data_IF_167045675305
#
_entry.id   IF_167045675305
#
_cell.length_a   1.000
_cell.length_b   1.000
_cell.length_c   1.000
_cell.angle_alpha   90.00
_cell.angle_beta   90.00
_cell.angle_gamma   90.00
#
_symmetry.space_group_name_H-M   'P 1'
#
loop_
_entity.id
_entity.type
_entity.pdbx_description
1 polymer ?
#
# COMPACT_ATOMS: atom_id res chain seq x y z
N UNK A 1 -65.42 39.04 -5.48
CA UNK A 1 -66.65 38.18 -4.55
C UNK A 1 -66.57 36.64 -4.07
N UNK A 2 -67.22 36.64 -3.16
CA UNK A 2 -67.26 35.25 -2.31
C UNK A 2 -66.59 34.85 -1.26
N UNK A 3 -66.27 35.46 0.19
CA UNK A 3 -65.53 34.90 0.94
C UNK A 3 -66.41 33.49 1.17
N UNK A 4 -65.13 32.67 1.96
CA UNK A 4 -65.94 31.39 2.66
C UNK A 4 -65.03 30.91 4.06
N UNK A 5 -65.46 31.43 4.59
CA UNK A 5 -64.79 30.76 6.15
C UNK A 5 -65.26 29.48 6.24
N UNK A 6 -64.29 28.23 6.87
CA UNK A 6 -64.85 27.60 7.83
C UNK A 6 -63.72 27.42 9.28
N UNK A 7 -64.01 27.64 10.42
CA UNK A 7 -64.06 26.85 11.44
C UNK A 7 -63.07 26.28 11.86
N UNK A 8 -62.67 26.45 12.95
CA UNK A 8 -61.51 25.68 13.68
C UNK A 8 -62.40 24.72 14.62
N UNK A 9 -61.71 23.60 15.02
CA UNK A 9 -62.28 22.69 15.92
C UNK A 9 -60.92 22.13 16.57
N UNK A 10 -61.42 22.87 18.62
CA UNK A 10 -60.24 22.25 18.78
C UNK A 10 -60.58 21.21 19.99
N UNK A 11 -60.04 20.19 19.73
CA UNK A 11 -60.25 18.89 20.35
C UNK A 11 -59.23 19.04 21.57
N UNK A 12 -59.73 19.21 23.10
CA UNK A 12 -58.63 18.91 23.87
C UNK A 12 -58.80 17.09 24.43
N UNK A 13 -57.79 16.90 24.22
CA UNK A 13 -57.28 15.52 24.91
C UNK A 13 -56.54 15.46 26.35
N UNK A 14 -57.31 15.38 27.28
CA UNK A 14 -56.88 15.44 28.71
C UNK A 14 -56.04 13.99 28.87
N UNK A 15 -54.96 13.56 29.14
CA UNK A 15 -54.28 12.90 29.34
C UNK A 15 -54.40 12.79 31.34
N UNK A 16 -54.78 11.56 31.61
CA UNK A 16 -54.27 11.63 33.39
C UNK A 16 -53.14 11.09 33.30
N UNK A 17 -51.67 11.95 34.64
CA UNK A 17 -51.00 11.86 34.85
C UNK A 17 -51.00 10.72 36.41
N UNK A 18 -51.08 9.45 36.07
CA UNK A 18 -50.79 8.42 37.60
C UNK A 18 -49.32 8.30 37.65
N UNK A 19 -49.39 8.83 39.19
CA UNK A 19 -48.11 9.36 39.90
C UNK A 19 -48.17 7.37 40.71
N UNK A 20 -47.00 6.98 40.19
CA UNK A 20 -46.56 5.48 41.17
C UNK A 20 -45.13 6.34 41.37
N UNK A 21 -45.42 6.03 43.13
CA UNK A 21 -44.58 6.25 44.41
C UNK A 21 -43.85 5.16 44.24
N UNK A 22 -42.41 5.60 44.50
CA UNK A 22 -41.25 4.02 44.88
C UNK A 22 -41.56 3.55 46.54
N UNK A 23 -41.15 2.46 46.76
CA UNK A 23 -41.36 2.34 48.31
C UNK A 23 -39.70 2.84 48.44
N UNK A 24 -39.35 2.78 49.69
CA UNK A 24 -38.44 3.06 50.87
C UNK A 24 -37.60 1.96 51.74
N UNK A 25 -36.56 1.46 51.01
CA UNK A 25 -35.96 0.60 52.17
C UNK A 25 -34.43 0.32 51.57
N UNK A 26 -33.72 0.98 52.26
CA UNK A 26 -32.34 0.33 52.74
C UNK A 26 -31.12 -0.30 52.29
N UNK A 27 -29.51 0.29 51.74
CA UNK A 27 -29.00 0.00 52.34
C UNK A 27 -27.74 1.35 51.64
N UNK A 28 -27.16 2.08 52.07
CA UNK A 28 -26.05 2.83 51.74
C UNK A 28 -24.71 1.43 51.87
N UNK A 29 -24.19 1.03 50.62
CA UNK A 29 -22.78 0.31 50.34
C UNK A 29 -22.05 1.52 49.74
N UNK A 30 -21.18 2.45 50.46
CA UNK A 30 -20.12 3.16 50.03
C UNK A 30 -19.53 2.52 48.99
N UNK A 31 -19.72 3.04 47.17
CA UNK A 31 -19.05 2.18 46.25
C UNK A 31 -18.15 3.40 46.02
N UNK A 32 -16.73 2.94 46.27
CA UNK A 32 -15.33 3.77 45.72
C UNK A 32 -15.52 4.05 44.85
N UNK A 33 -15.29 5.07 44.37
CA UNK A 33 -14.86 5.66 42.90
C UNK A 33 -13.58 5.36 42.62
N UNK A 34 -14.25 4.03 41.75
CA UNK A 34 -13.13 3.33 40.45
C UNK A 34 -13.05 4.56 39.57
N UNK A 35 -11.54 4.62 38.85
CA UNK A 35 -11.42 5.76 38.06
C UNK A 35 -12.30 5.34 36.47
N UNK A 36 -13.63 5.93 36.49
CA UNK A 36 -14.11 6.02 34.97
C UNK A 36 -12.53 6.16 34.24
N UNK A 37 -11.77 4.98 33.44
CA UNK A 37 -11.33 5.16 32.50
C UNK A 37 -11.89 6.00 31.28
N UNK A 38 -10.84 6.67 31.12
CA UNK A 38 -11.19 8.23 30.10
C UNK A 38 -11.06 7.39 28.43
N UNK A 39 -12.13 6.78 28.04
CA UNK A 39 -12.07 5.85 26.95
C UNK A 39 -12.48 7.05 26.00
N UNK A 40 -10.98 7.76 25.84
CA UNK A 40 -11.29 8.94 24.34
C UNK A 40 -11.52 7.88 23.54
N UNK A 41 -12.45 8.08 22.88
CA UNK A 41 -12.54 7.70 20.92
C UNK A 41 -11.10 8.24 20.43
N UNK A 42 -9.96 7.88 19.89
CA UNK A 42 -9.31 8.70 19.33
C UNK A 42 -9.89 9.04 18.18
N UNK A 43 -9.70 10.84 17.82
CA UNK A 43 -10.52 10.87 16.60
C UNK A 43 -10.17 10.17 15.48
N UNK A 44 -10.91 9.94 14.12
CA UNK A 44 -10.46 9.19 13.16
C UNK A 44 -9.36 10.61 13.01
N UNK A 45 -7.59 9.90 12.57
CA UNK A 45 -7.28 10.50 11.76
C UNK A 45 -6.01 9.71 10.67
N UNK A 46 -5.07 9.92 10.07
CA UNK A 46 -4.43 9.28 9.08
C UNK A 46 -4.09 8.55 9.36
N UNK A 47 -3.06 8.36 10.54
CA UNK A 47 -2.49 7.41 11.32
C UNK A 47 -3.33 6.06 11.69
N UNK A 48 -4.21 6.77 12.13
CA UNK A 48 -5.11 5.42 12.39
C UNK A 48 -6.92 4.61 11.66
N UNK A 49 -6.65 5.63 10.50
CA UNK A 49 -7.99 5.05 9.76
C UNK A 49 -7.49 4.49 8.33
N UNK A 50 -6.17 5.05 7.90
CA UNK A 50 -5.93 4.75 6.93
C UNK A 50 -4.81 3.66 6.34
N UNK A 51 -4.55 3.10 5.44
CA UNK A 51 -3.29 2.33 5.28
C UNK A 51 -2.17 2.99 4.58
N UNK A 52 -1.86 4.20 5.77
CA UNK A 52 -0.59 5.02 5.35
C UNK A 52 0.26 3.97 4.72
N UNK A 53 0.77 2.79 5.16
CA UNK A 53 2.14 2.23 5.06
C UNK A 53 2.03 1.82 3.69
N UNK A 54 3.32 2.06 2.87
CA UNK A 54 3.75 1.68 2.26
C UNK A 54 4.87 2.36 0.91
N UNK A 55 4.46 2.47 -0.79
CA UNK A 55 5.49 3.23 -1.59
C UNK A 55 4.70 4.45 -2.29
N UNK A 56 5.21 5.48 -1.89
CA UNK A 56 5.00 6.63 -2.65
C UNK A 56 5.09 7.36 -3.46
N UNK A 57 5.26 7.70 -4.92
CA UNK A 57 5.91 8.14 -5.92
C UNK A 57 5.33 9.15 -6.79
N UNK A 58 6.08 10.33 -7.07
CA UNK A 58 5.62 11.28 -7.91
C UNK A 58 7.13 11.84 -8.64
N UNK A 59 6.88 12.43 -9.50
CA UNK A 59 7.48 13.83 -10.09
C UNK A 59 7.75 15.00 -9.21
N UNK A 60 8.60 15.87 -8.56
CA UNK A 60 8.68 16.55 -7.91
C UNK A 60 9.25 17.71 -8.54
N UNK A 61 8.94 19.23 -8.16
CA UNK A 61 9.17 20.47 -9.37
C UNK A 61 11.07 20.26 -8.82
N UNK A 62 11.95 21.05 -9.76
CA UNK A 62 13.15 21.19 -10.27
C UNK A 62 13.72 22.15 -10.71
N UNK A 63 14.54 22.95 -10.06
CA UNK A 63 14.78 24.78 -10.66
C UNK A 63 15.71 24.44 -11.42
N UNK A 64 16.33 23.25 -12.10
CA UNK A 64 17.52 23.09 -12.83
C UNK A 64 17.52 22.33 -13.80
N UNK A 65 16.52 21.18 -13.79
CA UNK A 65 16.24 19.75 -14.31
C UNK A 65 14.83 19.91 -14.46
N UNK A 66 14.67 18.66 -14.99
CA UNK A 66 13.05 18.63 -15.96
C UNK A 66 12.40 17.70 -14.70
N UNK A 67 12.34 17.55 -13.83
CA UNK A 67 11.83 17.21 -12.26
C UNK A 67 12.66 16.14 -11.53
N UNK A 68 12.67 16.20 -10.38
CA UNK A 68 13.00 14.67 -9.40
C UNK A 68 11.80 14.06 -9.21
N UNK A 69 12.11 12.59 -10.10
CA UNK A 69 11.73 11.58 -9.15
C UNK A 69 11.45 11.33 -7.95
N UNK A 70 10.70 11.24 -7.21
CA UNK A 70 10.59 11.21 -6.10
C UNK A 70 9.86 10.27 -5.64
N UNK A 71 10.75 8.91 -5.24
CA UNK A 71 9.68 7.62 -4.37
C UNK A 71 10.19 8.08 -2.56
N UNK A 72 8.96 7.26 -1.84
CA UNK A 72 9.15 7.45 -0.35
C UNK A 72 8.75 6.35 0.13
N UNK A 73 9.27 5.10 0.88
CA UNK A 73 8.81 4.13 1.76
C UNK A 73 8.74 4.17 2.94
N UNK A 74 7.03 4.39 3.29
CA UNK A 74 6.95 4.46 4.84
C UNK A 74 6.75 2.69 5.68
N UNK A 75 6.96 2.70 6.51
CA UNK A 75 7.52 1.24 7.11
C UNK A 75 6.22 1.15 8.34
N UNK A 76 5.58 0.53 8.95
CA UNK A 76 4.99 0.25 9.96
C UNK A 76 5.35 0.43 11.02
N UNK A 77 6.91 -0.20 11.02
CA UNK A 77 7.82 0.32 12.31
C UNK A 77 8.56 1.58 12.32
N UNK A 78 8.11 2.59 11.67
CA UNK A 78 8.42 4.27 12.12
C UNK A 78 9.87 4.77 11.34
N UNK A 79 9.97 3.39 10.30
CA UNK A 79 11.21 3.95 9.60
C UNK A 79 11.02 4.69 8.00
N UNK A 80 11.61 5.43 7.05
CA UNK A 80 11.21 5.39 6.03
C UNK A 80 12.83 5.31 4.80
N UNK A 81 12.62 5.44 3.92
CA UNK A 81 14.02 5.54 2.78
C UNK A 81 12.98 6.24 1.56
N UNK A 82 14.07 7.05 1.24
CA UNK A 82 13.69 8.08 -0.21
C UNK A 82 14.76 7.85 -1.18
N UNK A 83 14.32 7.85 -2.02
CA UNK A 83 15.09 7.96 -3.05
C UNK A 83 14.81 9.18 -4.03
N UNK A 84 15.63 10.20 -4.52
CA UNK A 84 15.68 11.14 -5.29
C UNK A 84 16.34 11.07 -6.52
N UNK A 85 15.40 10.85 -8.14
CA UNK A 85 16.04 11.16 -9.11
C UNK A 85 16.09 11.82 -10.09
N UNK A 86 16.88 12.72 -10.25
CA UNK A 86 17.00 14.04 -11.00
C UNK A 86 17.48 13.91 -12.73
N UNK A 87 15.86 13.95 -13.09
CA UNK A 87 15.38 13.86 -14.70
C UNK A 87 15.80 14.72 -15.25
N UNK A 88 16.64 14.37 -16.76
CA UNK A 88 17.33 15.14 -17.75
C UNK A 88 18.94 15.57 -16.76
N UNK A 89 19.51 15.29 -15.66
CA UNK A 89 20.77 14.79 -15.15
C UNK A 89 21.37 13.55 -15.28
N UNK A 90 22.26 13.61 -14.39
CA UNK A 90 23.18 12.19 -14.38
C UNK A 90 22.25 11.14 -13.46
N UNK A 91 22.60 9.87 -13.82
CA UNK A 91 21.64 8.79 -13.17
C UNK A 91 21.81 8.78 -12.31
N UNK A 92 22.32 9.06 -11.47
CA UNK A 92 23.01 8.80 -9.95
C UNK A 92 21.39 9.33 -8.87
N UNK A 93 20.57 8.24 -8.65
CA UNK A 93 20.00 8.20 -7.55
C UNK A 93 20.59 8.58 -6.16
N UNK A 94 19.69 9.71 -5.71
CA UNK A 94 20.49 10.09 -4.19
C UNK A 94 19.27 9.41 -2.92
N UNK A 95 19.79 8.55 -2.25
CA UNK A 95 19.32 8.00 -1.44
C UNK A 95 19.68 8.39 -0.11
N UNK A 96 18.20 8.63 0.90
CA UNK A 96 18.10 8.78 2.25
C UNK A 96 16.94 7.82 3.33
N UNK A 97 17.92 7.36 3.98
CA UNK A 97 16.62 6.76 5.66
C UNK A 97 16.86 7.24 6.54
N UNK A 98 15.57 6.73 7.55
CA UNK A 98 15.56 7.39 8.50
C UNK A 98 14.87 6.93 9.88
N UNK A 99 14.14 7.79 10.96
CA UNK A 99 12.62 7.52 11.57
C UNK A 99 12.38 8.43 10.42
N UNK A 100 10.46 8.56 10.82
CA UNK A 100 9.69 9.45 10.80
C UNK A 100 8.70 9.35 11.72
N UNK A 101 8.35 11.33 12.63
CA UNK A 101 7.28 10.75 13.66
C UNK A 101 6.10 11.39 13.10
N UNK A 102 5.41 11.05 13.65
CA UNK A 102 3.48 11.83 13.98
C UNK A 102 3.13 13.13 14.37
N UNK A 103 2.50 14.15 13.92
CA UNK A 103 2.39 15.04 14.73
C UNK A 103 1.21 14.23 15.84
N UNK A 104 1.08 15.89 17.01
CA UNK A 104 -0.35 15.29 17.79
C UNK A 104 -1.80 15.06 16.96
N UNK A 105 -1.99 15.58 15.83
CA UNK A 105 -2.72 15.43 15.02
C UNK A 105 -3.20 13.86 14.32
N UNK A 106 -2.26 13.18 14.14
CA UNK A 106 -1.52 11.99 13.60
C UNK A 106 -2.47 12.28 11.94
N UNK A 107 -2.19 13.26 11.38
CA UNK A 107 -2.59 13.80 10.11
C UNK A 107 -1.17 13.72 9.38
N UNK A 108 0.01 14.25 10.03
CA UNK A 108 1.24 14.84 9.49
C UNK A 108 2.57 14.14 9.75
N UNK A 109 3.54 13.51 8.69
CA UNK A 109 4.75 12.85 9.07
C UNK A 109 5.89 13.73 8.87
N UNK A 110 6.83 13.57 9.47
CA UNK A 110 8.29 14.60 9.61
C UNK A 110 9.11 13.15 9.55
N UNK A 111 9.71 13.47 8.35
CA UNK A 111 10.71 12.41 8.10
C UNK A 111 12.22 13.08 8.68
N UNK A 112 12.75 11.89 9.25
CA UNK A 112 14.46 12.77 10.04
C UNK A 112 15.06 11.83 9.19
N UNK A 113 15.83 12.32 8.36
CA UNK A 113 17.32 11.35 7.58
C UNK A 113 18.45 11.66 8.69
N UNK A 114 19.19 10.29 7.89
CA UNK A 114 20.65 10.56 8.34
C UNK A 114 21.59 11.42 8.56
N UNK A 115 21.15 12.78 7.42
CA UNK A 115 22.26 13.67 7.57
C UNK A 115 21.35 14.91 8.45
N UNK A 116 20.50 15.12 9.18
CA UNK A 116 19.66 15.65 9.60
C UNK A 116 18.95 16.36 8.81
N UNK A 117 18.75 16.02 7.97
CA UNK A 117 17.48 16.52 6.52
C UNK A 117 16.37 16.14 7.30
N UNK A 118 15.64 17.29 7.28
CA UNK A 118 14.45 17.09 7.74
C UNK A 118 13.21 17.44 6.96
N UNK A 119 11.87 16.53 6.49
CA UNK A 119 10.61 16.96 5.51
C UNK A 119 9.86 16.37 6.30
N UNK A 120 8.65 17.18 6.05
CA UNK A 120 7.04 17.11 6.56
C UNK A 120 6.30 16.80 4.78
N UNK A 121 4.96 15.93 5.72
CA UNK A 121 4.02 15.50 4.55
C UNK A 121 2.98 14.94 5.30
N UNK A 122 1.77 15.58 4.89
CA UNK A 122 0.51 15.69 5.10
C UNK A 122 0.28 13.91 4.44
N UNK A 123 -0.11 13.13 5.03
CA UNK A 123 -1.00 12.00 4.75
C UNK A 123 -2.53 11.94 4.72
N UNK A 124 -2.98 11.82 3.25
CA UNK A 124 -4.33 11.30 2.52
C UNK A 124 -4.20 9.87 1.95
N UNK A 125 -5.39 9.73 2.00
CA UNK A 125 -5.40 7.96 1.06
C UNK A 125 -5.00 8.01 0.11
N UNK A 126 -4.56 7.00 -0.13
CA UNK A 126 -3.53 6.97 -1.16
C UNK A 126 -2.35 7.68 -1.37
N UNK A 127 -2.11 9.03 -1.14
CA UNK A 127 -1.24 9.62 -1.30
C UNK A 127 -0.22 10.62 -0.03
N UNK A 128 0.76 11.44 -0.31
CA UNK A 128 1.76 12.35 0.51
C UNK A 128 1.60 13.05 -0.18
N UNK A 129 1.29 14.57 0.12
CA UNK A 129 1.87 16.10 -0.03
C UNK A 129 2.46 16.30 0.68
N UNK A 130 3.71 17.02 0.11
CA UNK A 130 5.16 17.72 0.14
C UNK A 130 5.14 19.04 0.65
N UNK A 131 4.86 19.42 2.10
CA UNK A 131 5.17 20.23 2.73
C UNK A 131 6.63 21.50 2.34
N UNK A 132 5.73 22.87 2.32
CA UNK A 132 6.82 23.89 2.81
C UNK A 132 7.54 23.54 3.87
N UNK A 133 8.41 24.63 4.74
CA UNK A 133 8.99 24.69 5.29
C UNK A 133 8.31 25.00 6.95
N UNK A 134 7.17 25.65 6.68
CA UNK A 134 6.41 26.16 7.78
C UNK A 134 5.37 24.74 8.09
N UNK A 135 5.31 23.65 7.27
CA UNK A 135 4.03 22.44 7.52
C UNK A 135 2.92 23.12 6.35
N UNK A 136 3.00 24.04 5.86
CA UNK A 136 1.67 24.38 5.10
C UNK A 136 1.72 23.43 4.01
N UNK A 137 0.72 23.26 3.22
CA UNK A 137 0.36 22.93 1.74
C UNK A 137 0.74 23.72 1.12
N UNK A 138 2.04 23.12 0.05
CA UNK A 138 2.57 24.19 -1.11
C UNK A 138 1.02 24.45 -2.08
N UNK A 139 0.86 25.39 -2.71
CA UNK A 139 -0.04 26.11 -3.27
C UNK A 139 0.23 26.42 -4.60
N UNK A 140 -0.45 27.58 -5.78
CA UNK A 140 -0.18 27.62 -7.14
C UNK A 140 -0.49 26.66 -8.04
N UNK A 141 0.40 27.11 -9.28
CA UNK A 141 0.40 25.89 -10.23
C UNK A 141 1.15 24.66 -10.40
N UNK A 142 2.19 24.85 -9.53
CA UNK A 142 2.76 23.52 -9.22
C UNK A 142 2.97 22.77 -8.01
N UNK A 143 1.22 22.66 -7.41
CA UNK A 143 0.87 22.35 -6.38
C UNK A 143 0.71 20.77 -6.29
N UNK A 144 0.12 20.67 -7.52
CA UNK A 144 -0.31 18.97 -7.67
C UNK A 144 1.36 18.09 -8.25
N UNK A 145 2.48 18.96 -8.69
CA UNK A 145 3.49 18.34 -8.54
C UNK A 145 3.94 18.16 -7.15
N UNK A 146 3.29 18.24 -6.58
CA UNK A 146 4.35 18.36 -4.95
C UNK A 146 3.62 16.99 -4.25
N UNK A 147 2.54 16.16 -4.92
CA UNK A 147 1.85 14.92 -4.70
C UNK A 147 2.78 13.52 -5.13
N UNK A 148 2.58 13.29 -4.12
CA UNK A 148 3.26 11.62 -4.33
C UNK A 148 1.85 10.81 -3.92
N UNK A 149 2.06 9.79 -5.44
CA UNK A 149 0.90 8.61 -4.85
C UNK A 149 1.39 7.42 -4.88
N UNK A 150 0.66 6.87 -3.56
CA UNK A 150 0.62 5.30 -3.29
C UNK A 150 0.61 4.50 -4.47
N UNK A 151 1.78 4.00 -4.86
CA UNK A 151 2.04 3.08 -5.31
C UNK A 151 1.11 1.71 -5.02
N UNK A 152 0.01 0.89 -5.90
CA UNK A 152 -0.14 -0.22 -5.28
C UNK A 152 0.98 -1.46 -4.45
N UNK A 153 0.55 -2.21 -3.25
CA UNK A 153 1.63 -2.68 -2.64
C UNK A 153 1.20 -4.14 -2.02
N UNK A 154 1.46 -5.09 -2.56
CA UNK A 154 0.73 -5.88 -2.08
C UNK A 154 2.00 -7.08 -1.21
N UNK A 155 2.12 -7.39 0.34
CA UNK A 155 2.42 -7.42 1.00
C UNK A 155 2.62 -9.05 0.86
N UNK A 156 1.34 -9.63 0.57
CA UNK A 156 1.39 -11.15 0.01
C UNK A 156 1.93 -11.88 -0.57
N UNK A 157 2.11 -10.74 -1.93
CA UNK A 157 3.30 -11.18 -3.27
C UNK A 157 4.83 -10.44 -2.65
N UNK A 158 4.96 -9.52 -2.17
CA UNK A 158 5.94 -8.54 -2.84
C UNK A 158 7.26 -9.11 -1.65
N UNK A 159 8.79 -9.16 -1.79
CA UNK A 159 9.54 -8.69 -1.00
C UNK A 159 9.51 -10.36 -0.57
N UNK A 160 9.52 -11.46 -1.22
CA UNK A 160 9.48 -12.98 -1.03
C UNK A 160 9.66 -13.45 -2.06
N UNK A 161 10.72 -14.44 -1.71
CA UNK A 161 11.22 -15.43 -2.79
C UNK A 161 9.89 -16.43 -3.35
N UNK A 162 9.42 -16.83 -4.59
CA UNK A 162 8.35 -17.62 -4.98
C UNK A 162 9.20 -18.76 -6.02
N UNK A 163 8.97 -19.82 -5.47
CA UNK A 163 9.86 -21.24 -6.43
C UNK A 163 8.46 -21.98 -7.50
N UNK A 164 9.10 -21.73 -8.77
CA UNK A 164 8.32 -22.20 -9.58
C UNK A 164 8.06 -23.60 -9.36
N UNK A 165 6.79 -24.27 -9.12
CA UNK A 165 6.47 -25.45 -8.69
C UNK A 165 5.50 -26.13 -10.20
N UNK A 166 4.98 -25.28 -11.07
CA UNK A 166 3.87 -25.77 -12.17
C UNK A 166 4.02 -24.74 -13.19
N UNK A 167 3.93 -24.75 -14.50
CA UNK A 167 4.41 -23.97 -15.19
C UNK A 167 3.51 -24.69 -16.76
N UNK A 168 2.10 -23.55 -17.27
CA UNK A 168 1.36 -24.50 -17.76
C UNK A 168 0.28 -25.97 -17.79
N UNK A 169 0.27 -25.90 -16.33
CA UNK A 169 -0.57 -26.73 -15.57
C UNK A 169 0.80 -28.40 -15.70
N UNK A 170 1.72 -27.97 -15.99
CA UNK A 170 2.47 -29.45 -15.78
C UNK A 170 3.41 -28.89 -14.62
N UNK A 171 4.06 -29.79 -13.46
CA UNK A 171 4.96 -29.98 -12.96
C UNK A 171 6.04 -29.55 -13.39
N UNK A 172 6.71 -28.55 -12.52
CA UNK A 172 8.64 -28.66 -12.71
C UNK A 172 9.61 -29.07 -12.21
N UNK A 173 9.63 -30.20 -12.88
CA UNK A 173 11.37 -31.44 -11.42
C UNK A 173 12.41 -30.43 -11.91
N UNK A 174 12.73 -30.45 -11.04
CA UNK A 174 14.36 -30.14 -11.13
C UNK A 174 15.25 -30.73 -11.83
N UNK A 175 15.92 -30.52 -12.60
CA UNK A 175 16.48 -31.67 -13.74
C UNK A 175 18.22 -31.59 -12.95
N UNK A 176 19.16 -32.76 -13.54
CA UNK A 176 20.53 -32.85 -13.00
C UNK A 176 21.33 -31.58 -13.52
N UNK A 177 21.83 -30.63 -12.70
CA UNK A 177 22.67 -29.40 -13.57
C UNK A 177 21.29 -28.18 -13.89
N UNK A 178 20.61 -28.56 -13.55
CA UNK A 178 19.97 -27.09 -13.62
C UNK A 178 19.08 -26.72 -12.65
N UNK A 179 19.27 -25.16 -11.63
CA UNK A 179 19.00 -24.47 -10.17
C UNK A 179 17.02 -24.50 -10.72
N UNK A 180 16.86 -24.02 -9.17
CA UNK A 180 15.43 -24.30 -9.14
C UNK A 180 14.58 -23.06 -9.74
N UNK A 181 13.99 -22.83 -10.36
CA UNK A 181 12.92 -21.67 -11.19
C UNK A 181 12.46 -20.71 -9.58
N UNK A 182 12.68 -18.99 -10.08
CA UNK A 182 11.96 -18.78 -8.70
C UNK A 182 12.12 -17.18 -9.49
N UNK A 183 11.03 -16.76 -8.74
CA UNK A 183 10.92 -14.92 -8.95
C UNK A 183 10.42 -14.22 -7.93
N UNK A 184 11.26 -13.41 -7.71
CA UNK A 184 10.99 -12.13 -6.80
C UNK A 184 10.75 -10.70 -6.97
N UNK A 185 9.88 -10.14 -6.55
CA UNK A 185 8.97 -9.26 -6.47
C UNK A 185 9.62 -7.69 -5.36
N UNK A 186 10.30 -6.70 -6.17
CA UNK A 186 10.60 -5.80 -4.73
C UNK A 186 10.24 -4.90 -5.12
N UNK A 187 8.93 -4.19 -3.66
CA UNK A 187 8.16 -3.62 -3.39
C UNK A 187 9.06 -1.95 -3.66
N UNK A 188 10.17 -1.80 -3.50
CA UNK A 188 10.92 -0.31 -3.07
C UNK A 188 11.30 0.27 -5.03
N UNK A 189 11.40 -0.72 -5.48
CA UNK A 189 12.00 -0.68 -7.14
C UNK A 189 11.36 -0.73 -8.03
N UNK A 190 10.25 -1.47 -7.99
CA UNK A 190 9.47 -2.26 -8.98
C UNK A 190 9.88 -2.83 -9.76
N UNK A 191 10.90 -3.60 -9.32
CA UNK A 191 12.02 -4.76 -10.25
C UNK A 191 11.19 -6.46 -10.08
N UNK A 192 11.31 -6.65 -10.62
CA UNK A 192 11.32 -8.07 -10.40
C UNK A 192 12.26 -8.93 -11.01
N UNK A 193 12.90 -9.68 -10.41
CA UNK A 193 14.20 -10.49 -10.60
C UNK A 193 13.99 -12.38 -10.37
N UNK A 194 14.78 -12.96 -11.05
CA UNK A 194 14.88 -14.21 -11.19
C UNK A 194 15.44 -15.06 -11.69
N UNK A 195 15.90 -16.26 -11.56
CA UNK A 195 16.24 -17.45 -12.57
C UNK A 195 14.97 -18.19 -12.78
N UNK A 196 14.92 -18.70 -14.00
CA UNK A 196 14.33 -19.62 -14.92
C UNK A 196 14.91 -20.67 -15.45
N UNK A 197 15.46 -21.52 -14.43
CA UNK A 197 16.03 -22.86 -14.13
C UNK A 197 17.48 -22.70 -14.78
N UNK A 198 18.61 -22.15 -15.38
CA UNK A 198 19.41 -21.76 -16.02
C UNK A 198 19.92 -19.82 -15.89
N UNK A 199 18.75 -19.22 -16.30
CA UNK A 199 19.36 -17.97 -16.61
C UNK A 199 18.69 -17.14 -15.94
N UNK A 200 19.29 -15.99 -15.10
CA UNK A 200 19.15 -14.99 -14.55
C UNK A 200 18.24 -14.29 -15.61
N UNK A 201 16.53 -13.66 -15.12
CA UNK A 201 16.52 -12.73 -15.47
C UNK A 201 15.82 -11.30 -14.80
N UNK A 202 15.22 -10.32 -15.40
CA UNK A 202 15.17 -8.82 -14.37
C UNK A 202 14.37 -8.17 -15.30
N UNK A 203 13.25 -7.27 -15.07
CA UNK A 203 12.61 -6.75 -15.60
C UNK A 203 11.25 -5.71 -14.56
N UNK A 204 10.76 -4.90 -14.65
CA UNK A 204 9.66 -3.99 -14.43
C UNK A 204 8.42 -4.23 -14.32
N UNK A 205 7.90 -4.54 -12.82
CA UNK A 205 6.47 -4.63 -12.82
C UNK A 205 5.57 -3.54 -12.09
N UNK A 206 3.96 -3.72 -12.54
CA UNK A 206 3.51 -2.59 -11.98
C UNK A 206 2.34 -3.43 -11.24
N UNK A 207 1.45 -3.28 -10.37
CA UNK A 207 0.51 -3.55 -9.29
C UNK A 207 -0.73 -2.93 -9.95
N UNK A 208 -1.65 -3.65 -9.70
CA UNK A 208 -3.11 -2.70 -9.99
C UNK A 208 -3.69 -2.60 -8.94
N UNK A 209 -4.87 -2.34 -8.85
CA UNK A 209 -6.38 -2.93 -8.58
C UNK A 209 -6.47 -3.73 -8.72
N UNK A 210 -7.33 -4.97 -7.63
CA UNK A 210 -7.76 -6.11 -8.24
C UNK A 210 -6.82 -7.21 -8.45
N UNK A 211 -6.09 -7.25 -7.64
CA UNK A 211 -4.37 -8.52 -7.80
C UNK A 211 -4.18 -8.70 -9.11
N UNK A 212 -4.30 -7.35 -9.80
CA UNK A 212 -3.38 -7.42 -11.49
C UNK A 212 -2.36 -7.35 -11.53
N UNK A 213 -1.54 -7.37 -11.90
CA UNK A 213 -0.20 -7.32 -12.96
C UNK A 213 -0.24 -7.08 -14.32
N UNK A 214 1.13 -6.03 -14.56
CA UNK A 214 1.74 -5.77 -15.61
C UNK A 214 3.01 -5.99 -15.42
N UNK A 215 3.61 -6.66 -16.36
CA UNK A 215 5.11 -7.24 -16.52
C UNK A 215 5.76 -6.06 -17.94
N UNK A 216 6.55 -5.22 -17.39
CA UNK A 216 7.55 -4.63 -18.49
C UNK A 216 8.32 -5.67 -19.07
N UNK A 217 9.01 -4.83 -20.15
CA UNK A 217 9.92 -5.93 -20.97
C UNK A 217 11.33 -6.58 -20.12
N UNK A 218 10.95 -7.96 -19.88
CA UNK A 218 11.91 -8.68 -19.16
C UNK A 218 13.53 -9.05 -20.00
N UNK A 219 14.50 -8.76 -19.68
CA UNK A 219 16.05 -8.77 -19.54
C UNK A 219 16.68 -10.49 -19.18
N UNK A 220 17.22 -10.82 -19.62
CA UNK A 220 17.96 -12.61 -19.62
C UNK A 220 18.57 -12.14 -19.52
N UNK A 221 20.17 -13.24 -18.89
CA UNK A 221 21.00 -13.55 -19.29
C UNK A 221 21.40 -14.59 -20.34
N UNK A 222 22.21 -15.43 -21.34
CA UNK A 222 22.44 -15.67 -22.63
C UNK A 222 23.34 -17.00 -22.26
N UNK A 223 22.95 -17.88 -21.44
CA UNK A 223 24.06 -19.16 -21.14
C UNK A 223 23.03 -20.58 -21.97
N UNK A 224 24.54 -20.84 -22.26
CA UNK A 224 23.67 -21.82 -23.38
C UNK A 224 23.39 -23.71 -22.54
N UNK A 225 21.72 -23.87 -22.33
CA UNK A 225 21.61 -24.87 -21.30
C UNK A 225 20.96 -25.85 -22.28
N UNK A 226 21.27 -26.91 -21.66
CA UNK A 226 21.13 -28.25 -22.59
C UNK A 226 19.37 -28.22 -22.68
N UNK A 227 18.77 -27.60 -21.83
CA UNK A 227 17.21 -27.72 -22.06
C UNK A 227 16.34 -25.97 -22.04
N UNK A 228 16.19 -25.46 -22.88
CA UNK A 228 15.72 -24.16 -22.79
C UNK A 228 14.25 -23.81 -22.74
N UNK A 229 13.45 -25.29 -22.86
CA UNK A 229 12.15 -25.43 -22.77
C UNK A 229 11.21 -24.77 -21.56
N UNK A 230 11.74 -25.24 -20.36
CA UNK A 230 11.22 -24.40 -19.22
C UNK A 230 11.03 -22.90 -19.31
N UNK A 231 12.87 -22.20 -19.57
CA UNK A 231 12.65 -20.94 -19.74
C UNK A 231 11.81 -20.34 -20.66
N UNK A 232 11.98 -20.77 -22.32
CA UNK A 232 10.99 -20.12 -23.09
C UNK A 232 9.67 -19.99 -22.59
N UNK A 233 9.09 -20.77 -22.01
CA UNK A 233 7.46 -20.94 -21.55
C UNK A 233 7.15 -19.95 -20.31
N UNK A 234 8.61 -19.89 -19.05
CA UNK A 234 8.06 -19.19 -18.44
C UNK A 234 8.34 -17.40 -18.93
N UNK A 235 9.26 -17.38 -19.79
CA UNK A 235 8.84 -15.75 -20.04
C UNK A 235 8.27 -15.41 -20.85
N UNK A 236 7.65 -16.24 -21.53
CA UNK A 236 6.72 -15.98 -22.12
C UNK A 236 5.07 -15.92 -21.55
N UNK A 237 4.87 -16.81 -19.93
CA UNK A 237 3.91 -16.49 -18.76
C UNK A 237 4.43 -14.76 -18.54
N UNK A 238 5.50 -14.92 -18.43
CA UNK A 238 5.44 -13.32 -17.68
C UNK A 238 5.10 -12.53 -18.74
N UNK A 239 5.13 -12.52 -19.99
CA UNK A 239 4.92 -11.47 -21.34
C UNK A 239 2.66 -11.15 -21.18
N UNK A 240 2.25 -12.78 -20.87
CA UNK A 240 0.93 -12.47 -21.07
C UNK A 240 0.10 -12.52 -19.83
N UNK A 241 0.86 -12.89 -18.64
CA UNK A 241 0.16 -12.68 -17.18
C UNK A 241 -0.27 -11.15 -16.99
N UNK A 242 -1.68 -11.76 -16.82
CA UNK A 242 -2.36 -9.56 -16.45
C UNK A 242 -2.96 -9.95 -15.18
N UNK A 243 -2.95 -10.84 -14.09
CA UNK A 243 -3.13 -10.94 -12.39
C UNK A 243 -2.74 -12.18 -11.76
N UNK A 244 -2.67 -12.24 -10.96
CA UNK A 244 -2.08 -13.03 -9.94
C UNK A 244 -2.78 -13.36 -8.58
N UNK A 245 -2.90 -14.51 -7.54
CA UNK A 245 -3.82 -14.75 -6.82
C UNK A 245 -2.64 -15.32 -5.68
N UNK A 246 -2.54 -14.47 -4.55
CA UNK A 246 -1.84 -14.94 -3.41
C UNK A 246 -2.57 -16.03 -2.40
N UNK A 247 -2.90 -17.29 -2.20
CA UNK A 247 -3.50 -18.07 -1.33
C UNK A 247 -2.40 -19.01 -0.40
N UNK A 248 -2.19 -18.52 1.10
CA UNK A 248 -1.15 -18.90 1.94
C UNK A 248 0.27 -18.83 1.48
N UNK A 249 0.67 -19.98 0.84
CA UNK A 249 2.00 -19.88 1.13
C UNK A 249 2.11 -20.62 -1.08
N UNK A 250 1.09 -19.90 -1.67
CA UNK A 250 0.69 -20.41 -3.16
C UNK A 250 1.01 -19.04 -4.00
N UNK A 251 1.41 -18.86 -4.96
CA UNK A 251 1.74 -17.83 -5.82
C UNK A 251 0.53 -18.32 -6.97
N UNK A 252 -0.12 -17.95 -7.68
CA UNK A 252 -0.65 -18.05 -8.92
C UNK A 252 -0.32 -17.02 -9.93
N UNK A 253 0.39 -16.84 -11.13
CA UNK A 253 0.29 -16.07 -12.44
C UNK A 253 -0.57 -15.99 -13.46
N UNK A 254 -1.86 -15.54 -13.70
CA UNK A 254 -2.70 -15.86 -14.44
C UNK A 254 -3.40 -15.02 -15.55
N UNK A 255 -3.94 -15.07 -16.66
CA UNK A 255 -4.60 -14.12 -17.69
C UNK A 255 -6.10 -14.39 -17.52
N UNK A 256 -6.87 -13.32 -17.59
CA UNK A 256 -7.82 -12.75 -17.50
C UNK A 256 -8.44 -14.17 -16.15
N UNK A 257 -9.67 -14.69 -16.80
CA UNK A 257 -9.96 -15.49 -15.58
C UNK A 257 -9.84 -17.01 -16.38
N UNK A 258 -8.64 -17.69 -16.66
CA UNK A 258 -8.13 -18.98 -17.17
C UNK A 258 -7.74 -19.49 -16.38
N UNK A 259 -7.36 -20.73 -16.39
CA UNK A 259 -6.07 -21.55 -15.68
C UNK A 259 -4.58 -21.17 -15.17
N UNK A 260 -4.26 -20.95 -13.78
CA UNK A 260 -2.81 -20.64 -13.93
C UNK A 260 -1.85 -21.07 -15.05
N UNK A 261 -1.15 -20.07 -15.41
CA UNK A 261 -0.24 -20.22 -16.36
C UNK A 261 0.96 -20.60 -15.54
N UNK A 262 1.24 -20.41 -14.78
CA UNK A 262 2.04 -20.62 -13.87
C UNK A 262 1.94 -20.52 -12.15
N UNK A 263 2.22 -21.19 -11.68
CA UNK A 263 2.39 -21.69 -9.94
C UNK A 263 3.52 -21.68 -9.21
N UNK A 264 3.65 -20.80 -7.86
CA UNK A 264 4.91 -21.26 -7.52
C UNK A 264 4.32 -21.48 -6.34
N UNK A 265 5.25 -21.95 -5.23
CA UNK A 265 5.56 -22.31 -3.43
C UNK A 265 6.35 -20.94 -2.75
N UNK A 266 5.96 -20.21 -1.79
CA UNK A 266 6.73 -19.63 -0.66
C UNK A 266 8.18 -20.17 -0.61
N UNK A 267 8.94 -19.93 -0.98
CA UNK A 267 10.35 -20.41 -0.35
C UNK A 267 10.46 -20.60 1.27
N UNK A 268 10.82 -22.30 1.76
CA UNK A 268 11.36 -22.08 2.89
C UNK A 268 12.58 -21.35 3.34
N UNK A 269 12.51 -20.45 4.75
CA UNK A 269 13.75 -20.15 5.00
C UNK A 269 14.51 -20.58 5.84
N UNK A 270 15.97 -21.35 5.08
CA UNK A 270 16.51 -22.09 6.14
C UNK A 270 16.81 -21.42 7.31
#
# INVERSE_FOLDING_TARGET
>A
MKKSQLILMVTLFSVAILACSPPKGIHESEVTEGSIANNQTLADNSRNSLDWYGVYKGITPCADCEGIETTITLKRNSTFKRSLKYLGKNENSFFDEGNFEWDETGSYVTLMGKEGTTQMYQVGENVIFHLDQEGNRITGELANMYRLQKNPVDFRLENKKWVLIELRGKPVEKKEGQSEGFIEFDMETGMFSGKNTCNNFFGQYELMEGDRIKFGQAGSTLMACPDMTTEQEFMEVLKIADNYNVVDELLSLNRAKMAPLARFELAKVD
#
